data_IF_760919896015
#
_entry.id   IF_760919896015
#
_cell.length_a   1.000
_cell.length_b   1.000
_cell.length_c   1.000
_cell.angle_alpha   90.00
_cell.angle_beta   90.00
_cell.angle_gamma   90.00
#
_symmetry.space_group_name_H-M   'P 1'
#
loop_
_entity.id
_entity.type
_entity.pdbx_description
1 polymer ?
#
# COMPACT_ATOMS: atom_id res chain seq x y z
N UNK A 1 -11.93 11.98 10.69
CA UNK A 1 -11.21 10.94 11.44
C UNK A 1 -11.32 10.04 10.39
N UNK A 2 -10.26 9.49 10.58
CA UNK A 2 -9.28 8.06 9.52
C UNK A 2 -8.83 7.28 10.90
N UNK A 3 -8.73 5.71 10.68
CA UNK A 3 -8.17 4.71 11.83
C UNK A 3 -6.75 4.69 10.88
N UNK A 4 -6.04 3.69 11.91
CA UNK A 4 -4.62 3.29 11.63
C UNK A 4 -4.35 3.09 9.94
N UNK A 5 -5.19 2.74 9.68
CA UNK A 5 -4.94 2.00 8.07
C UNK A 5 -4.35 3.24 7.05
N UNK A 6 -4.72 4.52 7.42
CA UNK A 6 -4.57 5.66 6.72
C UNK A 6 -3.03 5.53 6.48
N UNK A 7 -1.95 5.07 7.46
CA UNK A 7 -0.43 5.13 7.95
C UNK A 7 -0.04 3.84 6.64
N UNK A 8 -0.61 2.94 5.70
CA UNK A 8 -0.07 2.25 5.39
C UNK A 8 1.00 2.34 4.05
N UNK A 9 2.26 2.04 3.59
CA UNK A 9 2.50 2.61 2.37
C UNK A 9 2.33 1.59 1.70
N UNK A 10 2.50 2.19 0.09
CA UNK A 10 2.82 1.09 -1.12
C UNK A 10 3.72 0.16 -1.09
N UNK A 11 3.75 -0.92 -1.45
CA UNK A 11 4.68 -1.55 -1.92
C UNK A 11 3.51 -2.84 -3.16
N UNK A 12 4.92 -2.76 -4.03
CA UNK A 12 4.71 -3.53 -5.56
C UNK A 12 5.03 -5.40 -4.48
N UNK A 13 5.07 -5.39 -3.45
CA UNK A 13 4.95 -6.66 -2.98
C UNK A 13 4.17 -6.60 -1.63
N UNK A 14 3.31 -6.36 -1.56
CA UNK A 14 2.27 -5.96 -0.14
C UNK A 14 2.26 -7.31 0.68
N UNK A 15 2.25 -7.49 2.18
CA UNK A 15 2.27 -8.11 2.85
C UNK A 15 0.42 -8.49 3.19
N UNK A 16 -0.47 -7.56 3.16
CA UNK A 16 -1.84 -6.86 3.14
C UNK A 16 -2.60 -7.08 2.00
N UNK A 17 -4.40 -6.80 1.60
CA UNK A 17 -4.57 -6.43 0.82
C UNK A 17 -6.15 -5.53 1.25
N UNK A 18 -6.66 -5.14 0.69
CA UNK A 18 -8.00 -4.65 0.68
C UNK A 18 -8.74 -5.29 0.57
N UNK A 19 -9.89 -5.37 1.35
CA UNK A 19 -11.11 -6.20 1.52
C UNK A 19 -12.45 -5.24 1.45
N UNK A 20 -13.35 -5.82 0.55
CA UNK A 20 -14.73 -4.66 0.65
C UNK A 20 -15.56 -5.97 1.41
N UNK A 21 -15.74 -5.67 2.53
CA UNK A 21 -17.02 -6.67 3.25
C UNK A 21 -18.45 -5.93 3.73
N UNK A 22 -18.60 -6.20 3.67
CA UNK A 22 -20.51 -5.93 4.02
C UNK A 22 -20.53 -6.44 6.00
N UNK A 23 -21.12 -5.05 6.36
CA UNK A 23 -21.39 -4.82 8.02
C UNK A 23 -22.66 -4.51 8.03
N UNK A 24 -23.63 -5.53 8.10
CA UNK A 24 -25.15 -4.99 8.59
C UNK A 24 -25.49 -3.41 7.31
N UNK A 25 -25.79 -3.98 6.05
CA UNK A 25 -25.68 -3.04 5.25
C UNK A 25 -25.24 -2.06 4.80
N UNK A 26 -23.54 -2.01 5.22
CA UNK A 26 -22.94 -0.93 5.35
C UNK A 26 -21.60 -1.23 4.44
N UNK A 27 -20.86 -1.08 3.44
CA UNK A 27 -20.03 -1.64 2.73
C UNK A 27 -18.75 -0.60 3.92
N UNK A 28 -17.69 -1.66 4.53
CA UNK A 28 -16.21 -1.01 4.62
C UNK A 28 -15.32 -1.89 3.76
N UNK A 29 -14.62 -1.07 3.84
CA UNK A 29 -12.79 -1.43 3.40
C UNK A 29 -12.06 -1.59 4.38
N UNK A 30 -11.36 -2.96 4.58
CA UNK A 30 -10.57 -3.49 5.46
C UNK A 30 -9.69 -3.88 5.19
N UNK A 31 -8.20 -4.12 6.07
CA UNK A 31 -7.16 -4.35 5.16
C UNK A 31 -6.94 -6.16 6.01
N UNK A 32 -6.44 -7.33 5.09
CA UNK A 32 -6.15 -7.75 5.96
C UNK A 32 -4.88 -8.52 5.57
N UNK A 33 -4.43 -9.09 6.25
CA UNK A 33 -2.90 -10.17 5.99
C UNK A 33 -2.95 -11.13 5.22
N UNK A 34 -1.90 -11.13 3.90
CA UNK A 34 -1.97 -12.22 3.02
C UNK A 34 -0.57 -12.98 3.51
N UNK A 35 0.13 -13.15 4.44
CA UNK A 35 1.42 -13.41 5.15
C UNK A 35 1.50 -13.40 6.26
N UNK A 36 2.36 -14.07 7.02
CA UNK A 36 2.86 -13.95 8.27
C UNK A 36 3.73 -12.32 8.49
N UNK A 37 3.75 -12.00 9.44
CA UNK A 37 4.12 -10.41 9.53
C UNK A 37 5.15 -10.64 10.80
N UNK A 38 6.15 -10.27 10.57
CA UNK A 38 7.39 -10.32 11.86
C UNK A 38 7.39 -9.01 12.54
N UNK A 39 7.70 -9.32 14.07
CA UNK A 39 7.82 -7.87 14.54
C UNK A 39 8.76 -7.03 14.23
N UNK A 40 8.09 -5.32 13.71
CA UNK A 40 9.07 -4.74 12.97
C UNK A 40 9.08 -4.34 11.75
N UNK A 41 8.46 -5.48 11.10
CA UNK A 41 8.06 -5.24 9.88
C UNK A 41 7.10 -4.46 9.08
N UNK A 42 7.48 -3.89 8.10
CA UNK A 42 5.79 -2.78 7.78
C UNK A 42 5.09 -3.04 7.18
N UNK A 43 4.13 -2.73 7.93
CA UNK A 43 2.31 -3.17 7.05
C UNK A 43 2.26 -2.49 5.45
N UNK A 44 2.27 -3.20 4.50
CA UNK A 44 1.96 -2.36 3.44
C UNK A 44 1.12 -3.30 2.45
N UNK A 45 0.83 -2.28 1.16
CA UNK A 45 -0.59 -2.71 0.75
C UNK A 45 0.01 -2.08 -0.70
N UNK A 46 -1.06 -2.57 -1.96
CA UNK A 46 -1.15 -2.70 -3.23
C UNK A 46 -1.53 -1.29 -3.76
N UNK A 47 -0.83 -0.18 -4.23
CA UNK A 47 -1.91 0.78 -4.30
C UNK A 47 -2.32 1.29 -5.96
N UNK A 48 -2.01 0.15 -6.64
CA UNK A 48 -1.92 0.40 -8.42
C UNK A 48 -0.99 0.63 -8.94
N UNK A 49 -0.92 1.07 -10.14
CA UNK A 49 0.22 1.61 -10.98
C UNK A 49 0.17 2.63 -10.94
N UNK A 50 -1.27 3.54 -10.91
CA UNK A 50 -1.01 4.87 -10.70
C UNK A 50 -1.06 5.58 -9.58
N UNK A 51 0.29 5.96 -9.13
CA UNK A 51 0.68 6.28 -8.01
C UNK A 51 1.05 8.17 -8.21
N UNK A 52 0.59 8.51 -7.46
CA UNK A 52 0.97 10.56 -7.14
C UNK A 52 2.28 10.68 -6.76
N UNK A 53 2.88 9.69 -6.31
CA UNK A 53 4.52 9.80 -6.00
C UNK A 53 5.10 8.34 -6.06
N UNK A 54 6.68 8.93 -6.31
CA UNK A 54 7.17 7.82 -6.96
C UNK A 54 7.54 6.81 -5.64
N UNK A 55 6.93 5.38 -6.23
CA UNK A 55 6.99 4.26 -5.41
C UNK A 55 8.64 3.68 -5.16
N UNK A 56 9.22 4.13 -3.47
CA UNK A 56 10.85 3.62 -3.41
C UNK A 56 10.40 2.17 -2.12
N UNK A 57 9.99 1.11 -2.88
CA UNK A 57 9.56 0.22 -2.07
C UNK A 57 11.26 -0.84 -2.41
N UNK A 58 11.72 -0.26 -3.20
CA UNK A 58 13.03 -0.90 -3.17
C UNK A 58 13.53 -2.03 -3.51
N UNK A 59 12.27 -3.05 -3.36
CA UNK A 59 12.13 -4.50 -4.04
C UNK A 59 12.94 -4.59 -5.67
N UNK A 60 13.31 -5.33 -5.70
CA UNK A 60 13.78 -6.14 -7.19
C UNK A 60 12.78 -6.27 -8.44
N UNK A 61 11.11 -6.47 -7.78
CA UNK A 61 10.18 -7.07 -8.67
C UNK A 61 9.18 -5.41 -8.65
N UNK A 62 9.77 -4.41 -8.47
CA UNK A 62 9.55 -2.95 -8.40
C UNK A 62 8.51 -2.94 -9.41
N UNK A 63 7.34 -2.30 -9.72
CA UNK A 63 6.87 -1.78 -11.01
C UNK A 63 7.41 -0.63 -11.62
N UNK A 64 7.41 -0.06 -10.14
CA UNK A 64 8.41 1.27 -10.61
C UNK A 64 10.09 1.50 -10.45
N UNK A 65 10.79 0.32 -10.91
CA UNK A 65 11.71 0.14 -10.33
C UNK A 65 12.77 1.48 -11.35
N UNK A 66 12.49 1.70 -12.06
CA UNK A 66 13.29 2.55 -12.91
C UNK A 66 13.26 4.46 -12.80
N UNK A 67 12.48 4.27 -11.77
CA UNK A 67 12.27 5.90 -11.28
C UNK A 67 12.76 5.86 -9.80
N UNK A 68 13.36 4.99 -8.86
CA UNK A 68 13.05 5.19 -7.25
C UNK A 68 13.92 6.28 -6.70
N UNK A 69 14.96 6.71 -7.57
CA UNK A 69 15.94 7.73 -7.30
C UNK A 69 15.45 8.95 -7.82
N UNK A 70 14.62 9.63 -8.76
CA UNK A 70 13.31 10.61 -8.69
C UNK A 70 12.62 11.25 -8.02
N UNK A 71 12.76 12.65 -7.99
CA UNK A 71 11.95 13.33 -6.98
C UNK A 71 10.36 13.09 -7.23
N UNK A 72 9.69 12.77 -5.91
CA UNK A 72 8.18 13.21 -6.68
C UNK A 72 7.49 13.90 -7.10
N UNK A 73 6.68 13.83 -7.73
CA UNK A 73 5.80 14.83 -8.92
C UNK A 73 5.60 16.11 -8.26
N UNK A 74 5.32 17.25 -8.81
CA UNK A 74 5.22 18.44 -7.85
C UNK A 74 3.39 17.90 -7.91
N UNK A 75 2.72 18.12 -6.47
CA UNK A 75 1.62 18.41 -6.35
C UNK A 75 0.88 19.19 -7.52
N UNK A 76 0.01 19.07 -8.74
CA UNK A 76 -0.61 19.86 -9.44
C UNK A 76 -1.87 20.63 -9.18
#
# INVERSE_FOLDING_TARGET
MGGLMRFLNHSCRPVTEFVEVSNGGRTTVVVVTTQDILRGEEVTVDYGDDLWFVCRCELSECRHSNIQDEEDPLEV
#
